data_IF_610309627594
#
_entry.id   IF_610309627594
#
_cell.length_a   1.000
_cell.length_b   1.000
_cell.length_c   1.000
_cell.angle_alpha   90.00
_cell.angle_beta   90.00
_cell.angle_gamma   90.00
#
_symmetry.space_group_name_H-M   'P 1'
#
loop_
_entity.id
_entity.type
_entity.pdbx_description
1 polymer ?
#
# COMPACT_ATOMS: atom_id res chain seq x y z
N UNK A 1 3.22 -13.88 5.18
CA UNK A 1 3.93 -12.49 4.95
C UNK A 1 4.92 -12.73 4.03
N UNK A 2 5.56 -13.80 4.01
CA UNK A 2 7.05 -14.30 3.15
C UNK A 2 6.47 -14.86 1.65
N UNK A 3 5.31 -15.60 2.01
CA UNK A 3 4.95 -15.55 0.72
C UNK A 3 4.08 -14.94 -0.66
N UNK A 4 3.85 -14.02 0.37
CA UNK A 4 3.23 -12.88 -0.40
C UNK A 4 4.11 -12.29 -0.48
N UNK A 5 5.51 -11.51 -0.10
CA UNK A 5 6.67 -11.02 -0.07
C UNK A 5 7.06 -11.09 -1.66
N UNK A 6 7.27 -12.68 -1.51
CA UNK A 6 7.88 -13.91 -2.81
C UNK A 6 6.71 -13.72 -4.25
N UNK A 7 5.38 -13.67 -4.17
CA UNK A 7 4.92 -13.34 -4.94
C UNK A 7 4.48 -11.90 -5.68
N UNK A 8 4.85 -11.01 -4.61
CA UNK A 8 4.79 -9.45 -4.86
C UNK A 8 5.93 -8.99 -5.87
N UNK A 9 6.74 -9.74 -5.33
CA UNK A 9 8.21 -9.44 -6.12
C UNK A 9 8.53 -10.11 -7.05
N UNK A 10 7.69 -11.36 -7.96
CA UNK A 10 7.23 -11.87 -9.03
C UNK A 10 6.80 -11.06 -9.94
N UNK A 11 5.39 -10.88 -9.48
CA UNK A 11 4.52 -9.73 -9.57
C UNK A 11 5.03 -8.28 -10.62
N UNK A 12 5.92 -7.62 -9.50
CA UNK A 12 6.75 -6.08 -9.63
C UNK A 12 8.00 -6.51 -10.84
N UNK A 13 8.30 -7.50 -11.21
CA UNK A 13 9.58 -7.80 -12.42
C UNK A 13 8.79 -8.56 -13.63
N UNK A 14 7.97 -9.37 -13.30
CA UNK A 14 7.26 -9.66 -14.53
C UNK A 14 5.84 -9.15 -15.25
N UNK A 15 5.51 -8.37 -14.07
CA UNK A 15 3.91 -8.22 -14.36
C UNK A 15 3.81 -6.30 -14.32
N UNK A 16 5.27 -5.12 -14.47
CA UNK A 16 4.61 -3.92 -14.02
C UNK A 16 3.35 -3.04 -13.85
N UNK A 17 2.33 -3.48 -14.91
CA UNK A 17 1.24 -3.06 -15.01
C UNK A 17 0.19 -3.70 -14.31
N UNK A 18 0.27 -5.03 -13.65
CA UNK A 18 -0.52 -5.13 -12.84
C UNK A 18 0.14 -4.69 -10.87
N UNK A 19 1.60 -4.88 -11.25
CA UNK A 19 2.31 -4.07 -9.83
C UNK A 19 1.69 -2.48 -9.81
N UNK A 20 1.36 -1.54 -10.47
CA UNK A 20 1.43 -0.76 -10.65
C UNK A 20 -0.29 -0.19 -10.28
N UNK A 21 -0.73 -1.60 -10.31
CA UNK A 21 -2.60 -1.33 -9.52
C UNK A 21 -2.84 -1.46 -8.32
N UNK A 22 -2.08 -2.36 -8.09
CA UNK A 22 -2.56 -3.23 -6.78
C UNK A 22 -1.24 -2.39 -5.55
N UNK A 23 -2.33 -2.05 -4.29
CA UNK A 23 -1.20 -1.28 -3.33
C UNK A 23 -1.13 0.04 -3.80
N UNK A 24 -2.04 0.92 -4.82
CA UNK A 24 -1.30 2.38 -5.47
C UNK A 24 -2.08 3.06 -4.02
N UNK A 25 -1.15 3.68 -3.68
CA UNK A 25 -1.32 4.98 -2.86
C UNK A 25 -2.37 5.90 -3.91
N UNK A 26 -3.06 6.88 -2.40
CA UNK A 26 -4.16 8.07 -3.13
C UNK A 26 -3.47 9.03 -1.90
N UNK A 27 -3.86 10.15 -3.19
CA UNK A 27 -4.20 11.51 -2.73
C UNK A 27 -4.68 11.46 -1.39
N UNK A 28 -4.34 12.25 -0.58
CA UNK A 28 -4.83 12.80 0.67
C UNK A 28 -5.65 14.13 0.09
N UNK A 29 -5.01 15.01 -0.65
CA UNK A 29 -5.72 16.18 -0.64
C UNK A 29 -6.16 16.22 -2.52
N UNK A 30 -6.09 17.63 -2.58
CA UNK A 30 -6.82 17.88 -4.18
C UNK A 30 -5.75 18.09 -4.85
N UNK A 31 -3.87 18.62 -4.21
CA UNK A 31 -2.87 18.71 -4.70
C UNK A 31 -2.01 17.48 -5.34
N UNK A 32 -1.58 17.70 -6.09
CA UNK A 32 -0.54 16.37 -6.73
C UNK A 32 0.14 15.83 -5.85
N UNK A 33 0.98 16.85 -5.34
CA UNK A 33 1.70 16.12 -4.54
C UNK A 33 1.32 15.73 -3.02
N UNK A 34 0.39 14.81 -2.85
CA UNK A 34 -0.59 14.76 -1.46
C UNK A 34 -0.31 13.21 -1.41
N UNK A 35 0.12 12.33 -1.91
CA UNK A 35 0.11 10.86 -2.22
C UNK A 35 0.67 10.38 -1.14
N UNK A 36 -0.08 9.15 -0.59
CA UNK A 36 0.58 8.47 0.67
C UNK A 36 1.78 8.06 0.31
N UNK A 37 2.69 7.47 1.49
CA UNK A 37 4.36 7.19 1.33
C UNK A 37 4.03 6.00 1.98
N UNK A 38 5.07 5.06 1.46
CA UNK A 38 4.41 3.91 2.09
C UNK A 38 5.83 3.99 3.02
N UNK A 39 5.76 2.95 4.38
CA UNK A 39 6.46 3.34 5.69
C UNK A 39 6.30 2.07 6.69
N UNK A 40 7.04 1.41 7.61
CA UNK A 40 6.79 0.38 8.31
C UNK A 40 5.83 1.00 9.41
N UNK A 41 5.25 2.64 9.55
CA UNK A 41 4.31 2.45 10.43
C UNK A 41 3.08 3.66 9.89
N UNK A 42 2.09 3.64 9.90
CA UNK A 42 1.80 4.80 9.55
C UNK A 42 1.34 5.98 10.63
N UNK A 43 1.98 7.42 10.19
CA UNK A 43 2.08 8.66 10.71
C UNK A 43 0.80 8.89 11.36
N UNK A 44 0.95 10.40 11.88
CA UNK A 44 -0.29 10.94 12.04
C UNK A 44 -0.99 11.90 11.12
N UNK A 45 -2.02 12.20 11.70
CA UNK A 45 -3.23 12.94 11.00
C UNK A 45 -2.25 14.05 9.64
N UNK A 46 -0.85 15.05 9.87
CA UNK A 46 -0.24 15.54 9.12
C UNK A 46 0.75 14.97 8.52
N UNK A 47 1.45 13.39 8.44
CA UNK A 47 2.03 13.01 8.31
C UNK A 47 1.83 12.01 7.22
N UNK A 48 2.55 11.72 6.02
CA UNK A 48 1.95 11.32 4.28
C UNK A 48 2.17 9.80 4.48
N UNK A 49 2.69 9.64 5.70
CA UNK A 49 3.10 7.77 5.84
C UNK A 49 2.12 6.72 6.08
N UNK A 50 2.19 6.15 5.29
CA UNK A 50 1.03 4.73 5.30
C UNK A 50 1.68 3.38 5.53
N UNK A 51 1.26 2.37 6.57
CA UNK A 51 1.32 0.99 5.81
C UNK A 51 0.60 0.28 5.72
N UNK A 52 -0.82 1.19 5.02
CA UNK A 52 -1.81 0.36 4.45
C UNK A 52 -1.87 0.56 2.86
N UNK A 53 -1.91 -0.61 2.44
CA UNK A 53 -2.00 -0.86 0.94
C UNK A 53 -2.80 -0.56 0.31
N UNK A 54 -2.80 0.73 -0.63
CA UNK A 54 -3.82 1.77 -0.80
C UNK A 54 -3.77 3.10 0.05
N UNK A 55 -3.42 3.12 0.80
CA UNK A 55 -3.57 4.20 1.68
C UNK A 55 -3.34 5.69 1.04
N UNK A 56 -3.59 6.75 1.96
CA UNK A 56 -4.01 7.99 1.66
C UNK A 56 -3.18 8.76 1.95
N UNK A 57 -2.64 9.89 1.40
CA UNK A 57 -1.69 10.98 1.56
C UNK A 57 -2.72 11.54 2.85
N UNK A 58 -1.49 12.78 3.57
CA UNK A 58 -1.97 14.10 4.34
C UNK A 58 -2.98 14.75 3.16
N UNK A 59 -3.83 15.75 4.32
CA UNK A 59 -5.10 16.33 3.82
C UNK A 59 -4.73 18.12 3.36
N UNK A 60 -3.08 17.99 3.15
CA UNK A 60 -2.55 19.09 2.57
C UNK A 60 -1.08 18.56 1.11
N UNK A 61 -1.33 19.62 0.80
CA UNK A 61 0.30 19.86 -0.30
C UNK A 61 1.27 19.01 0.76
N UNK A 62 2.17 18.96 0.05
CA UNK A 62 3.77 18.04 0.53
C UNK A 62 3.81 16.83 1.38
N UNK A 63 2.78 15.76 0.59
CA UNK A 63 3.25 14.45 0.39
C UNK A 63 4.15 13.67 -0.04
N UNK A 64 3.73 12.80 -0.28
CA UNK A 64 4.60 11.89 -1.75
C UNK A 64 4.18 12.66 -3.32
N UNK A 65 4.92 12.89 -3.71
CA UNK A 65 5.10 13.53 -5.49
C UNK A 65 4.20 12.55 -6.90
N UNK A 66 4.38 10.90 -6.64
CA UNK A 66 3.64 10.20 -7.28
C UNK A 66 3.26 8.74 -6.11
N UNK A 67 2.11 8.36 -6.97
CA UNK A 67 1.68 6.99 -6.24
C UNK A 67 3.00 5.99 -5.84
N UNK A 68 2.90 5.60 -4.71
CA UNK A 68 3.43 4.23 -4.60
C UNK A 68 2.66 3.08 -5.16
N UNK A 69 3.29 2.13 -4.90
CA UNK A 69 2.65 1.06 -5.64
C UNK A 69 3.43 -0.50 -5.08
N UNK A 70 2.34 -1.55 -5.32
CA UNK A 70 2.35 -2.91 -4.77
C UNK A 70 4.71 -3.41 -4.15
N UNK A 71 4.98 -3.41 -4.96
CA UNK A 71 6.67 -3.00 -4.47
C UNK A 71 7.47 -2.56 -4.06
N UNK A 72 6.62 -1.12 -3.69
CA UNK A 72 6.87 0.17 -2.53
C UNK A 72 6.19 -0.26 -1.46
N UNK A 73 5.00 -0.92 -1.15
CA UNK A 73 4.24 -1.53 -0.26
C UNK A 73 5.26 -2.89 0.46
N UNK A 74 5.60 -3.92 -0.23
CA UNK A 74 6.47 -4.69 0.12
C UNK A 74 7.85 -4.28 1.10
N UNK A 75 8.15 -3.81 -0.19
CA UNK A 75 9.76 -2.68 -0.03
C UNK A 75 9.50 -1.99 1.28
N UNK A 76 8.97 -0.83 1.80
CA UNK A 76 8.70 -0.13 2.79
C UNK A 76 7.88 -0.82 3.71
N UNK A 77 6.78 -0.74 3.88
CA UNK A 77 5.83 -1.78 4.71
C UNK A 77 5.44 -2.90 5.13
N UNK A 78 6.34 -4.20 4.47
CA UNK A 78 6.52 -5.46 4.74
C UNK A 78 8.04 -6.11 4.96
N UNK A 79 9.05 -5.29 4.28
CA UNK A 79 9.82 -5.91 4.07
C UNK A 79 10.02 -7.40 3.53
N UNK A 80 11.10 -8.34 4.34
CA UNK A 80 11.00 -9.67 3.99
C UNK A 80 9.43 -10.05 4.46
N UNK A 81 8.21 -9.70 5.12
CA UNK A 81 6.99 -9.98 5.29
C UNK A 81 6.84 -10.91 6.37
N UNK A 82 7.38 -9.66 7.61
CA UNK A 82 7.19 -9.56 9.33
C UNK A 82 6.58 -8.93 9.82
N UNK A 83 6.57 -7.91 9.04
CA UNK A 83 5.85 -6.68 9.24
C UNK A 83 4.52 -6.78 8.65
N UNK A 84 3.71 -5.69 9.33
CA UNK A 84 2.32 -5.22 8.52
C UNK A 84 1.36 -6.02 7.58
N UNK A 85 1.67 -7.48 7.97
CA UNK A 85 1.15 -8.07 7.18
C UNK A 85 0.04 -9.62 8.08
N UNK A 86 -0.84 -9.12 8.23
CA UNK A 86 -2.18 -9.34 7.44
C UNK A 86 -2.91 -7.35 7.49
N UNK A 87 -2.20 -6.91 8.51
CA UNK A 87 -2.86 -5.97 9.13
C UNK A 87 -1.55 -5.18 9.32
N UNK A 88 -2.18 -3.66 8.91
CA UNK A 88 -1.16 -2.25 8.92
C UNK A 88 -0.63 -2.22 10.80
N UNK A 89 0.11 -1.06 10.69
CA UNK A 89 0.39 -0.44 12.07
C UNK A 89 0.92 1.06 12.00
N UNK A 90 0.04 1.65 13.07
CA UNK A 90 -0.06 2.93 13.11
C UNK A 90 0.97 3.51 13.98
N UNK A 91 1.60 4.88 14.73
CA UNK A 91 1.91 4.99 15.58
C UNK A 91 0.73 5.05 16.57
N UNK A 92 0.81 4.85 18.10
CA UNK A 92 -0.25 5.37 18.93
C UNK A 92 -0.73 6.65 18.67
N UNK A 93 -0.53 7.62 18.70
CA UNK A 93 -1.04 8.94 18.14
C UNK A 93 -1.83 8.62 16.94
N UNK A 94 -1.79 8.22 16.45
CA UNK A 94 -2.56 8.43 14.79
C UNK A 94 -3.71 8.28 14.94
N UNK A 95 -4.70 9.20 14.46
CA UNK A 95 -6.23 9.28 14.48
C UNK A 95 -6.49 8.97 12.72
N UNK A 96 -5.74 8.51 11.31
CA UNK A 96 -5.83 8.41 10.39
C UNK A 96 -6.36 7.12 10.09
N UNK A 97 -5.50 6.12 10.52
CA UNK A 97 -5.94 4.82 10.58
C UNK A 97 -5.23 3.85 11.74
N UNK A 98 -6.84 3.60 12.72
CA UNK A 98 -6.76 2.73 13.54
C UNK A 98 -6.47 1.18 12.73
N UNK A 99 -5.47 0.65 12.98
CA UNK A 99 -5.21 -0.63 12.15
C UNK A 99 -6.11 -1.48 12.69
N UNK A 100 -6.91 -1.91 11.87
CA UNK A 100 -7.84 -3.05 11.26
C UNK A 100 -7.81 -3.82 11.27
N UNK A 101 -8.12 -5.25 11.82
CA UNK A 101 -7.73 -6.90 11.53
C UNK A 101 -7.80 -7.33 10.16
N UNK A 102 -6.96 -7.32 9.37
CA UNK A 102 -6.60 -7.60 8.05
C UNK A 102 -6.78 -6.89 7.08
N UNK A 103 -6.97 -5.80 7.70
CA UNK A 103 -7.08 -4.11 6.48
C UNK A 103 -6.15 -4.11 5.42
N UNK A 104 -4.72 -4.65 5.28
CA UNK A 104 -3.68 -5.09 4.40
C UNK A 104 -4.24 -6.13 3.38
N UNK A 105 -4.34 -7.38 4.17
CA UNK A 105 -5.45 -8.71 3.10
C UNK A 105 -6.27 -8.20 2.74
N UNK A 106 -7.01 -7.25 3.49
CA UNK A 106 -8.40 -7.04 2.67
C UNK A 106 -8.49 -5.86 1.18
N UNK A 107 -7.31 -5.16 1.38
CA UNK A 107 -7.26 -4.12 0.53
C UNK A 107 -6.35 -4.94 -0.60
N UNK A 108 -5.39 -5.43 -0.38
CA UNK A 108 -4.72 -6.19 -1.47
C UNK A 108 -6.07 -7.28 -2.21
N UNK A 109 -6.91 -8.12 -1.66
CA UNK A 109 -8.00 -8.92 -2.07
C UNK A 109 -8.12 -8.28 -2.82
N UNK A 110 -8.89 -7.00 -2.70
CA UNK A 110 -10.19 -6.05 -3.90
C UNK A 110 -9.09 -5.97 -4.74
N UNK A 111 -7.88 -4.74 -4.56
CA UNK A 111 -7.19 -4.81 -5.55
C UNK A 111 -7.39 -5.79 -6.73
N UNK A 112 -6.65 -6.85 -5.99
CA UNK A 112 -6.64 -8.38 -7.48
C UNK A 112 -7.74 -8.39 -8.03
N UNK A 113 -9.19 -8.72 -7.36
CA UNK A 113 -10.50 -8.77 -8.19
C UNK A 113 -10.69 -7.74 -8.51
N UNK A 114 -10.26 -6.00 -8.98
CA UNK A 114 -10.80 -5.15 -9.49
C UNK A 114 -9.93 -5.41 -10.99
N UNK A 115 -8.66 -6.07 -10.90
CA UNK A 115 -8.07 -6.49 -12.17
C UNK A 115 -8.70 -7.06 -13.48
N UNK A 116 -7.98 -6.46 -14.77
CA UNK A 116 -9.23 -6.65 -15.39
C UNK A 116 -9.24 -8.88 -15.88
N UNK A 117 -9.95 -9.63 -16.28
CA UNK A 117 -9.71 -10.85 -16.60
C UNK A 117 -8.48 -11.41 -16.77
N UNK A 118 -7.89 -10.75 -17.70
CA UNK A 118 -6.48 -11.45 -18.24
C UNK A 118 -5.25 -11.36 -17.23
N UNK A 119 -5.62 -9.86 -16.75
CA UNK A 119 -4.59 -9.79 -15.45
C UNK A 119 -4.67 -10.66 -14.25
N UNK A 120 -6.40 -11.03 -14.10
CA UNK A 120 -6.56 -12.07 -13.02
C UNK A 120 -5.53 -13.16 -12.86
N UNK A 121 -5.99 -13.91 -14.28
CA UNK A 121 -5.01 -15.23 -15.08
C UNK A 121 -4.02 -15.51 -14.30
N UNK A 122 -3.36 -14.21 -14.70
CA UNK A 122 -2.18 -14.11 -14.19
C UNK A 122 -1.44 -14.19 -12.63
N UNK A 123 -2.52 -13.73 -11.54
CA UNK A 123 -2.30 -13.58 -10.12
C UNK A 123 -2.57 -14.77 -9.42
N UNK A 124 -3.75 -15.23 -10.03
CA UNK A 124 -4.61 -16.55 -9.95
C UNK A 124 -3.22 -17.63 -9.56
#
# INVERSE_FOLDING_TARGET
GKDFVQFAKAVGVSHPNIDGKVCKTTLGHTSADSYGVYGELAGQASASETSLCGGKGKNSSGGGAAPEVLRDFVKKSLKDGGQNWPTSRATESSPKTKSETNDDAKAVAKDLVDLNPEEKTIVA
#
